data_IF_789369586334
#
_entry.id   IF_789369586334
#
_cell.length_a   1.000
_cell.length_b   1.000
_cell.length_c   1.000
_cell.angle_alpha   90.00
_cell.angle_beta   90.00
_cell.angle_gamma   90.00
#
_symmetry.space_group_name_H-M   'P 1'
#
loop_
_entity.id
_entity.type
_entity.pdbx_description
1 polymer ?
#
# COMPACT_ATOMS: atom_id res chain seq x y z
N UNK A 1 15.67 11.64 -27.98
CA UNK A 1 16.47 12.10 -26.82
C UNK A 1 15.83 11.46 -25.78
N UNK A 2 16.77 10.20 -25.09
CA UNK A 2 15.58 9.29 -24.36
C UNK A 2 15.23 9.70 -23.08
N UNK A 3 13.66 9.31 -23.19
CA UNK A 3 12.76 9.69 -22.00
C UNK A 3 13.22 8.66 -20.71
N UNK A 4 14.31 8.65 -20.19
CA UNK A 4 14.67 7.53 -19.47
C UNK A 4 14.69 8.06 -17.85
N UNK A 5 14.58 9.08 -17.33
CA UNK A 5 14.55 9.53 -15.90
C UNK A 5 12.88 8.93 -15.44
N UNK A 6 11.91 9.25 -16.22
CA UNK A 6 10.91 8.52 -15.60
C UNK A 6 10.37 7.33 -15.44
N UNK A 7 11.06 6.72 -16.52
CA UNK A 7 11.28 5.02 -16.49
C UNK A 7 11.85 4.34 -15.13
N UNK A 8 13.05 4.69 -14.66
CA UNK A 8 13.49 4.57 -13.88
C UNK A 8 13.20 5.12 -12.26
N UNK A 9 12.04 6.76 -12.18
CA UNK A 9 11.53 6.88 -11.00
C UNK A 9 10.31 5.79 -11.17
N UNK A 10 10.06 5.68 -11.66
CA UNK A 10 8.41 4.69 -11.65
C UNK A 10 9.47 3.08 -11.17
N UNK A 11 9.89 2.52 -11.43
CA UNK A 11 10.28 1.85 -10.92
C UNK A 11 10.66 1.46 -9.34
N UNK A 12 11.59 2.70 -9.07
CA UNK A 12 11.84 2.86 -7.28
C UNK A 12 10.38 3.22 -6.73
N UNK A 13 9.32 3.55 -7.44
CA UNK A 13 7.71 4.05 -7.09
C UNK A 13 7.01 2.52 -7.03
N UNK A 14 7.01 1.93 -7.53
CA UNK A 14 6.60 0.36 -7.84
C UNK A 14 7.19 -0.64 -6.80
N UNK A 15 8.40 -0.24 -6.25
CA UNK A 15 9.15 -1.06 -5.06
C UNK A 15 8.79 -0.70 -3.80
N UNK A 16 8.64 0.50 -3.87
CA UNK A 16 8.63 1.23 -2.88
C UNK A 16 6.81 0.95 -2.34
N UNK A 17 6.13 0.73 -3.48
CA UNK A 17 4.44 -0.07 -2.75
C UNK A 17 4.88 -1.23 -2.28
N UNK A 18 4.97 -1.50 -3.28
CA UNK A 18 5.37 -3.42 -2.82
C UNK A 18 5.48 -3.75 -1.51
N UNK A 19 6.89 -2.87 -0.84
CA UNK A 19 7.56 -2.65 0.31
C UNK A 19 6.93 -2.20 1.43
N UNK A 20 6.29 -1.18 0.82
CA UNK A 20 4.76 -0.32 2.23
C UNK A 20 3.48 -1.77 2.31
N UNK A 21 3.17 -2.35 1.31
CA UNK A 21 2.38 -3.37 1.36
C UNK A 21 2.67 -4.64 2.03
N UNK A 22 3.46 -5.13 1.76
CA UNK A 22 4.57 -6.24 2.60
C UNK A 22 4.53 -5.69 4.21
N UNK A 23 4.85 -4.72 4.48
CA UNK A 23 5.18 -3.59 5.89
C UNK A 23 3.59 -3.74 6.35
N UNK A 24 2.75 -3.23 5.89
CA UNK A 24 2.10 -2.93 6.37
C UNK A 24 0.92 -4.76 6.19
N UNK A 25 1.06 -5.24 5.49
CA UNK A 25 0.58 -6.82 6.22
C UNK A 25 1.45 -7.73 7.64
N UNK A 26 3.07 -6.90 7.53
CA UNK A 26 3.65 -7.35 8.89
C UNK A 26 3.23 -6.67 10.08
N UNK A 27 2.78 -5.49 9.66
CA UNK A 27 2.03 -4.76 11.12
C UNK A 27 0.93 -5.42 11.43
N UNK A 28 -0.09 -5.47 10.35
CA UNK A 28 -1.23 -6.11 11.03
C UNK A 28 -1.26 -7.96 11.16
N UNK A 29 -0.08 -8.52 11.01
CA UNK A 29 -0.15 -10.13 11.98
C UNK A 29 0.49 -9.94 13.06
N UNK A 30 1.13 -8.51 13.35
CA UNK A 30 1.92 -8.28 14.98
C UNK A 30 0.56 -8.30 15.71
N UNK A 31 -0.23 -7.06 15.02
CA UNK A 31 -1.57 -6.95 15.98
C UNK A 31 -2.39 -8.11 16.13
N UNK A 32 -2.61 -8.94 15.53
CA UNK A 32 -3.62 -10.61 15.69
C UNK A 32 -2.69 -11.09 16.63
N UNK A 33 -1.35 -11.13 16.04
CA UNK A 33 -0.45 -11.52 17.18
C UNK A 33 -0.60 -11.47 18.46
N UNK A 34 -0.24 -10.12 18.64
CA UNK A 34 -0.27 -9.07 20.12
C UNK A 34 -2.07 -9.78 20.58
N UNK A 35 -3.13 -9.92 20.02
CA UNK A 35 -4.55 -9.74 19.99
C UNK A 35 -4.40 -11.48 21.01
N UNK A 36 -4.49 -12.08 20.03
CA UNK A 36 -4.29 -13.49 20.11
C UNK A 36 -3.65 -13.95 21.84
N UNK A 37 -2.32 -12.77 22.17
CA UNK A 37 -1.71 -13.21 23.40
C UNK A 37 -2.53 -12.47 24.48
N UNK A 38 -3.11 -11.44 24.19
CA UNK A 38 -3.91 -10.72 25.34
C UNK A 38 -5.15 -11.58 25.52
N UNK A 39 -5.83 -12.24 24.66
CA UNK A 39 -6.96 -12.98 24.80
C UNK A 39 -6.67 -13.86 25.60
N UNK A 40 -5.75 -15.05 25.56
CA UNK A 40 -5.27 -15.85 26.63
C UNK A 40 -4.44 -15.37 27.47
N UNK A 41 -4.29 -13.95 27.99
CA UNK A 41 -4.01 -13.23 29.80
C UNK A 41 -5.59 -12.57 30.06
N UNK A 42 -7.01 -12.66 29.62
CA UNK A 42 -8.01 -11.66 29.70
C UNK A 42 -8.24 -12.33 31.34
N UNK A 43 -8.29 -13.78 31.50
CA UNK A 43 -8.30 -13.84 32.82
C UNK A 43 -7.85 -13.57 34.02
N UNK A 44 -5.72 -12.89 33.56
CA UNK A 44 -5.14 -12.77 34.78
C UNK A 44 -5.10 -10.99 34.21
N UNK A 45 -5.80 -9.86 33.46
CA UNK A 45 -5.99 -8.83 33.41
C UNK A 45 -7.07 -8.21 34.24
N UNK A 46 -6.74 -7.00 34.48
CA UNK A 46 -7.79 -5.84 35.21
C UNK A 46 -8.87 -5.83 33.95
N UNK A 47 -10.45 -5.66 34.25
CA UNK A 47 -11.36 -5.25 33.32
C UNK A 47 -11.19 -4.44 32.60
N UNK A 48 -10.69 -3.42 33.07
CA UNK A 48 -10.70 -1.43 33.05
C UNK A 48 -9.58 -1.52 31.88
N UNK A 49 -8.19 -2.54 32.15
CA UNK A 49 -7.14 -2.25 30.82
C UNK A 49 -7.51 -3.29 29.95
N UNK A 50 -8.12 -4.50 30.20
CA UNK A 50 -8.82 -5.17 28.74
C UNK A 50 -9.64 -4.53 27.81
N UNK A 51 -10.76 -3.65 28.36
CA UNK A 51 -11.37 -3.10 28.19
C UNK A 51 -11.15 -1.82 26.93
N UNK A 52 -9.55 -1.12 27.63
CA UNK A 52 -8.90 0.02 26.80
C UNK A 52 -8.02 -0.85 25.68
N UNK A 53 -7.35 -2.15 26.06
CA UNK A 53 -6.69 -2.57 25.18
C UNK A 53 -7.97 -3.28 23.97
N UNK A 54 -8.80 -3.44 23.59
CA UNK A 54 -10.11 -3.53 22.71
C UNK A 54 -9.99 -2.83 21.52
N UNK A 55 -9.96 -1.69 22.60
CA UNK A 55 -10.15 -0.28 21.87
C UNK A 55 -8.70 0.00 21.07
N UNK A 56 -7.62 0.11 21.75
CA UNK A 56 -6.81 0.01 20.74
C UNK A 56 -6.20 -1.22 19.71
N UNK A 57 -6.90 -1.96 19.72
CA UNK A 57 -6.81 -3.28 18.78
C UNK A 57 -7.66 -2.69 17.66
N UNK A 58 -9.00 -2.75 18.00
CA UNK A 58 -9.94 -1.85 17.01
C UNK A 58 -9.46 -0.71 16.38
N UNK A 59 -8.86 0.62 17.02
CA UNK A 59 -8.25 1.88 16.18
C UNK A 59 -6.75 1.36 15.28
N UNK A 60 -6.31 0.29 15.80
CA UNK A 60 -4.73 -0.36 15.15
C UNK A 60 -5.82 -0.61 13.80
N UNK A 61 -6.40 -2.13 13.55
CA UNK A 61 -6.73 -2.60 12.88
C UNK A 61 -7.41 -1.57 11.50
N UNK A 62 -8.23 -0.51 12.30
CA UNK A 62 -9.18 0.64 11.77
C UNK A 62 -8.29 1.09 10.73
N UNK A 63 -6.71 1.35 11.53
CA UNK A 63 -5.51 2.40 10.69
C UNK A 63 -4.91 1.29 9.87
N UNK A 64 -5.21 0.25 10.09
CA UNK A 64 -4.52 -1.13 9.12
C UNK A 64 -4.85 -0.97 7.80
N UNK A 65 -6.28 -0.91 7.92
CA UNK A 65 -7.29 -1.21 6.71
C UNK A 65 -6.93 0.21 5.86
N UNK A 66 -7.10 1.52 6.33
CA UNK A 66 -6.79 2.96 6.15
C UNK A 66 -6.02 2.66 5.31
N UNK A 67 -4.30 2.32 5.62
CA UNK A 67 -3.46 2.04 5.06
C UNK A 67 -3.50 1.06 3.65
N UNK A 68 -3.91 -0.36 3.47
CA UNK A 68 -4.31 -1.24 2.68
C UNK A 68 -4.99 -0.40 1.53
N UNK A 69 -5.94 0.72 1.83
CA UNK A 69 -6.85 1.10 0.60
C UNK A 69 -5.82 2.24 0.19
N UNK A 70 -5.45 3.07 1.07
CA UNK A 70 -4.40 4.19 0.36
C UNK A 70 -3.21 3.72 -0.81
N UNK A 71 -2.89 2.55 0.53
CA UNK A 71 -1.68 1.97 -0.93
C UNK A 71 -2.33 1.25 -2.64
N UNK A 72 -3.78 0.74 -2.21
CA UNK A 72 -4.35 0.35 -3.25
C UNK A 72 -4.92 1.45 -4.11
N UNK A 73 -5.18 2.46 -4.05
CA UNK A 73 -5.71 3.85 -4.39
C UNK A 73 -4.19 4.04 -5.18
N UNK A 74 -2.97 4.53 -4.67
CA UNK A 74 -1.58 4.73 -5.09
C UNK A 74 -1.47 3.96 -6.48
N UNK A 75 -1.51 2.36 -6.03
CA UNK A 75 -0.92 1.97 -7.19
C UNK A 75 -2.20 1.47 -8.40
N UNK A 76 -3.57 1.65 -8.22
CA UNK A 76 -4.25 2.04 -9.34
C UNK A 76 -3.85 3.60 -10.16
N UNK A 77 -3.83 4.11 -9.11
CA UNK A 77 -3.28 5.88 -9.74
C UNK A 77 -2.06 5.49 -10.32
N UNK A 78 -0.75 4.55 -10.37
CA UNK A 78 0.65 4.24 -11.13
C UNK A 78 -0.24 3.31 -12.12
N UNK A 79 -0.84 2.48 -11.69
CA UNK A 79 -1.12 1.67 -13.20
C UNK A 79 -2.29 2.66 -14.49
N UNK A 80 -2.36 3.65 -14.01
CA UNK A 80 -3.62 4.58 -15.08
C UNK A 80 -2.68 5.50 -16.03
N UNK A 81 -1.25 6.21 -15.07
CA UNK A 81 -0.48 6.93 -15.23
C UNK A 81 0.50 6.16 -16.40
N UNK A 82 1.10 5.04 -16.21
CA UNK A 82 1.11 3.49 -17.19
C UNK A 82 0.58 3.78 -18.31
N UNK A 83 -0.56 3.32 -18.69
CA UNK A 83 -1.74 3.17 -19.44
C UNK A 83 -1.81 4.85 -20.99
N UNK A 84 -1.89 5.74 -19.51
CA UNK A 84 -1.96 6.92 -20.08
C UNK A 84 -0.69 7.80 -21.05
N UNK A 85 0.38 7.15 -20.30
CA UNK A 85 2.02 7.18 -20.76
C UNK A 85 2.32 6.61 -22.00
N UNK A 86 2.09 4.90 -22.44
CA UNK A 86 2.17 4.08 -23.54
C UNK A 86 1.27 4.23 -24.25
N UNK A 87 0.00 5.02 -24.13
CA UNK A 87 -1.06 5.14 -25.00
C UNK A 87 -0.56 6.89 -25.62
N UNK A 88 0.42 7.50 -24.83
CA UNK A 88 0.76 8.79 -25.56
C UNK A 88 1.72 8.55 -26.51
N UNK A 89 3.00 7.68 -25.92
CA UNK A 89 4.20 7.49 -26.68
C UNK A 89 3.82 6.48 -28.19
N UNK A 90 2.94 6.03 -28.30
CA UNK A 90 2.53 5.12 -29.47
C UNK A 90 2.08 6.29 -29.99
N UNK A 91 0.98 6.74 -29.24
CA UNK A 91 0.52 7.88 -30.31
C UNK A 91 1.72 8.97 -31.17
N UNK A 92 2.42 9.59 -30.49
CA UNK A 92 3.21 10.11 -31.27
C UNK A 92 4.30 9.29 -31.94
N UNK A 93 4.53 8.44 -31.58
CA UNK A 93 5.76 7.54 -32.57
C UNK A 93 5.01 6.83 -34.13
N UNK A 94 3.33 6.68 -33.73
CA UNK A 94 2.61 6.60 -34.91
C UNK A 94 2.49 8.17 -35.68
N UNK A 95 2.61 9.40 -35.22
CA UNK A 95 2.59 10.30 -36.13
C UNK A 95 3.58 10.52 -36.35
N UNK A 96 5.10 10.72 -35.73
CA UNK A 96 6.35 10.44 -36.40
C UNK A 96 6.56 9.58 -37.71
N UNK A 97 6.10 8.39 -37.39
CA UNK A 97 5.66 7.17 -38.33
C UNK A 97 5.26 7.77 -40.10
N UNK A 98 3.95 8.60 -39.57
CA UNK A 98 2.88 9.33 -40.63
C UNK A 98 4.08 9.90 -41.23
N UNK A 99 4.84 11.01 -40.73
CA UNK A 99 5.93 12.02 -41.52
C UNK A 99 6.76 12.04 -42.01
N UNK A 100 7.26 10.42 -42.34
CA UNK A 100 8.54 9.80 -42.71
C UNK A 100 8.04 9.11 -44.18
#
# INVERSE_FOLDING_TARGET
>A
MTINGFDVSYGEVDQATMDLDTQTKAVRNQIESLDTTMQSLKAQLDGAMFEQYQIKVEQWRSNVADMEKLLGAAKSSLDQIRHEYSGTDNREAMNWQGLL
#
